data_IF_669215440822
#
_entry.id   IF_669215440822
#
_cell.length_a   1.000
_cell.length_b   1.000
_cell.length_c   1.000
_cell.angle_alpha   90.00
_cell.angle_beta   90.00
_cell.angle_gamma   90.00
#
_symmetry.space_group_name_H-M   'P 1'
#
loop_
_entity.id
_entity.type
_entity.pdbx_description
1 polymer ?
#
# COMPACT_ATOMS: atom_id res chain seq x y z
N UNK A 1 -16.24 -28.58 -5.80
CA UNK A 1 -15.25 -28.15 -4.62
C UNK A 1 -15.34 -26.77 -3.92
N UNK A 2 -15.52 -26.75 -3.12
CA UNK A 2 -15.71 -25.17 -2.57
C UNK A 2 -15.15 -24.25 -3.28
N UNK A 3 -15.16 -22.62 -3.45
CA UNK A 3 -14.52 -21.31 -3.94
C UNK A 3 -13.61 -20.97 -3.02
N UNK A 4 -13.50 -20.98 -1.95
CA UNK A 4 -12.43 -20.96 -0.84
C UNK A 4 -10.93 -22.41 -1.11
N UNK A 5 -11.78 -22.98 -0.81
CA UNK A 5 -11.04 -24.39 -1.31
C UNK A 5 -9.67 -24.30 -2.75
N UNK A 6 -10.56 -23.94 -3.74
CA UNK A 6 -9.92 -23.33 -4.79
C UNK A 6 -9.12 -22.35 -4.73
N UNK A 7 -9.19 -21.30 -4.31
CA UNK A 7 -8.72 -20.25 -3.83
C UNK A 7 -7.21 -20.20 -3.33
N UNK A 8 -7.62 -21.14 -2.39
CA UNK A 8 -6.95 -21.65 -1.21
C UNK A 8 -5.44 -22.41 -1.90
N UNK A 9 -5.67 -23.35 -3.12
CA UNK A 9 -5.13 -24.29 -3.63
C UNK A 9 -4.43 -23.24 -4.71
N UNK A 10 -5.34 -22.48 -5.67
CA UNK A 10 -4.17 -21.20 -6.47
C UNK A 10 -3.69 -20.81 -5.62
N UNK A 11 -3.78 -20.24 -4.78
CA UNK A 11 -2.55 -19.47 -3.78
C UNK A 11 -1.25 -20.60 -3.58
N UNK A 12 -1.40 -21.65 -3.03
CA UNK A 12 -0.42 -22.44 -2.62
C UNK A 12 -0.17 -22.87 -3.88
N UNK A 13 -0.54 -23.23 -5.34
CA UNK A 13 0.66 -23.45 -6.44
C UNK A 13 1.41 -22.55 -6.76
N UNK A 14 1.16 -21.00 -6.89
CA UNK A 14 1.56 -19.75 -7.02
C UNK A 14 2.78 -19.74 -6.80
N UNK A 15 4.03 -19.38 -7.41
CA UNK A 15 5.25 -19.29 -6.91
C UNK A 15 5.61 -17.56 -6.19
N UNK A 16 4.64 -17.40 -5.05
CA UNK A 16 4.62 -16.20 -4.17
C UNK A 16 5.26 -15.34 -4.29
N UNK A 17 6.83 -15.86 -3.92
CA UNK A 17 8.14 -15.09 -3.83
C UNK A 17 8.64 -14.76 -4.86
N UNK A 18 7.81 -15.66 -5.92
CA UNK A 18 8.55 -14.91 -7.41
C UNK A 18 8.46 -14.00 -7.80
N UNK A 19 6.90 -13.70 -7.90
CA UNK A 19 5.54 -13.57 -8.69
C UNK A 19 5.97 -11.64 -7.79
N UNK A 20 6.39 -12.16 -6.37
CA UNK A 20 5.77 -10.54 -5.36
C UNK A 20 7.54 -10.07 -5.55
N UNK A 21 8.57 -10.75 -5.78
CA UNK A 21 9.65 -9.73 -6.21
C UNK A 21 9.56 -8.97 -7.40
N UNK A 22 9.16 -9.50 -8.32
CA UNK A 22 9.04 -9.47 -9.49
C UNK A 22 8.16 -8.18 -9.34
N UNK A 23 6.62 -8.36 -8.89
CA UNK A 23 5.98 -6.97 -8.62
C UNK A 23 6.58 -6.04 -8.23
N UNK A 24 7.36 -6.40 -6.98
CA UNK A 24 8.30 -4.90 -6.16
C UNK A 24 9.70 -4.38 -6.56
N UNK A 25 9.90 -5.42 -7.76
CA UNK A 25 10.85 -4.72 -8.63
C UNK A 25 10.46 -3.92 -9.86
N UNK A 26 8.89 -3.93 -10.31
CA UNK A 26 8.48 -3.35 -11.13
C UNK A 26 7.66 -2.12 -10.21
N UNK A 27 7.23 -1.98 -8.89
CA UNK A 27 6.72 -1.40 -8.61
C UNK A 27 7.83 -0.05 -8.00
N UNK A 28 8.91 -0.74 -7.63
CA UNK A 28 10.00 0.41 -7.15
C UNK A 28 10.95 0.71 -8.60
N UNK A 29 10.92 0.07 -9.99
CA UNK A 29 11.26 0.51 -11.21
C UNK A 29 10.79 2.66 -11.68
N UNK A 30 11.41 3.09 -11.92
CA UNK A 30 11.15 4.18 -12.50
C UNK A 30 10.67 3.46 -14.01
N UNK A 31 9.07 4.19 -14.61
CA UNK A 31 8.20 4.49 -15.65
C UNK A 31 8.75 5.59 -16.08
N UNK A 32 7.72 5.88 -17.61
CA UNK A 32 7.33 7.58 -17.79
C UNK A 32 6.19 7.56 -16.60
N UNK A 33 6.39 8.97 -16.67
CA UNK A 33 5.20 9.83 -15.36
C UNK A 33 3.84 9.58 -15.50
N UNK A 34 3.43 9.29 -16.81
CA UNK A 34 1.82 9.34 -17.19
C UNK A 34 1.84 7.74 -16.47
N UNK A 35 2.20 6.99 -16.65
CA UNK A 35 2.29 5.52 -16.41
C UNK A 35 2.03 4.68 -14.63
N UNK A 36 2.77 5.98 -14.37
CA UNK A 36 3.13 5.76 -12.99
C UNK A 36 1.57 6.89 -12.26
N UNK A 37 1.51 7.49 -12.76
CA UNK A 37 0.31 8.60 -12.18
C UNK A 37 -0.80 8.21 -12.45
N UNK A 38 -1.35 7.20 -13.81
CA UNK A 38 -2.20 6.38 -14.05
C UNK A 38 -2.02 5.10 -13.15
N UNK A 39 -1.45 4.32 -12.40
CA UNK A 39 -0.98 3.43 -11.35
C UNK A 39 -1.62 3.94 -10.11
N UNK A 40 -1.15 5.17 -9.67
CA UNK A 40 -1.48 5.64 -8.90
C UNK A 40 -3.07 5.87 -9.10
N UNK A 41 -3.67 6.83 -9.62
CA UNK A 41 -5.01 7.11 -9.63
C UNK A 41 -5.86 5.77 -9.78
N UNK A 42 -5.72 4.46 -10.28
CA UNK A 42 -5.92 3.08 -10.20
C UNK A 42 -6.27 2.76 -9.19
N UNK A 43 -5.43 2.62 -8.30
CA UNK A 43 -5.17 2.28 -6.94
C UNK A 43 -6.02 2.80 -5.99
N UNK A 44 -6.02 4.59 -6.04
CA UNK A 44 -6.70 5.40 -5.03
C UNK A 44 -7.75 5.08 -5.24
N UNK A 45 -8.39 5.10 -6.50
CA UNK A 45 -10.30 4.19 -6.86
C UNK A 45 -10.32 3.13 -6.69
N UNK A 46 -9.84 2.56 -6.53
CA UNK A 46 -9.83 0.68 -6.45
C UNK A 46 -9.66 0.60 -4.47
N UNK A 47 -9.67 1.17 -3.81
CA UNK A 47 -8.98 1.00 -2.45
C UNK A 47 -9.20 1.55 -1.87
N UNK A 48 -9.73 3.27 -2.54
CA UNK A 48 -10.43 4.71 -1.48
C UNK A 48 -9.41 4.90 -0.90
N UNK A 49 -8.32 5.21 -1.41
CA UNK A 49 -7.65 5.74 -0.49
C UNK A 49 -7.35 7.28 -0.54
N UNK A 50 -7.69 8.06 0.95
CA UNK A 50 -7.73 9.34 1.43
C UNK A 50 -6.34 9.55 1.34
N UNK A 51 -6.82 10.70 0.13
CA UNK A 51 -5.52 11.53 -0.37
C UNK A 51 -5.38 12.65 0.97
N UNK A 52 -6.05 13.52 1.43
CA UNK A 52 -6.43 13.93 1.80
C UNK A 52 -4.92 14.27 3.27
N UNK A 53 -4.84 12.83 3.40
CA UNK A 53 -4.32 13.00 4.89
C UNK A 53 -2.12 12.66 3.99
N UNK A 54 -2.42 12.73 2.98
CA UNK A 54 -0.82 12.42 2.14
C UNK A 54 -0.07 13.82 1.77
N UNK A 55 0.97 13.26 2.40
CA UNK A 55 2.08 14.24 1.58
C UNK A 55 2.32 13.99 0.24
N UNK A 56 2.13 14.80 -0.58
CA UNK A 56 2.43 15.03 -2.04
C UNK A 56 3.60 15.75 -2.52
N UNK A 57 4.68 15.07 -3.41
CA UNK A 57 5.90 15.32 -3.42
C UNK A 57 5.96 16.40 -4.40
N UNK A 58 6.15 17.80 -4.60
CA UNK A 58 6.83 18.68 -5.71
C UNK A 58 7.12 18.07 -7.00
N UNK A 59 5.83 18.01 -7.93
CA UNK A 59 5.91 16.66 -9.09
C UNK A 59 5.80 15.25 -8.78
N UNK A 60 4.93 14.80 -8.06
CA UNK A 60 3.74 14.13 -7.77
C UNK A 60 5.37 12.49 -7.67
N UNK A 61 4.44 11.40 -6.99
CA UNK A 61 5.18 10.20 -7.16
C UNK A 61 5.76 10.00 -8.15
N UNK A 62 7.11 9.52 -7.97
CA UNK A 62 8.26 9.06 -8.93
C UNK A 62 8.20 7.50 -9.78
N UNK A 63 7.31 6.52 -8.66
CA UNK A 63 7.27 5.45 -8.69
C UNK A 63 6.27 4.70 -8.13
N UNK A 64 5.08 4.08 -8.30
CA UNK A 64 4.39 3.22 -7.46
C UNK A 64 4.35 3.04 -6.40
N UNK A 65 5.84 1.97 -5.84
CA UNK A 65 6.20 1.93 -4.56
C UNK A 65 6.59 3.55 -3.75
N UNK A 66 6.90 4.50 -4.43
CA UNK A 66 6.78 5.98 -3.54
C UNK A 66 5.69 6.03 -3.18
N UNK A 67 4.61 5.95 -4.04
CA UNK A 67 3.54 6.25 -3.45
C UNK A 67 2.55 5.26 -2.38
N UNK A 68 3.14 3.92 -2.74
CA UNK A 68 3.15 2.80 -1.72
C UNK A 68 3.04 2.98 -0.08
N UNK A 69 4.32 3.35 -0.13
CA UNK A 69 5.37 3.95 0.70
C UNK A 69 5.19 5.34 1.51
N UNK A 70 4.49 6.68 1.02
CA UNK A 70 3.87 7.75 0.84
C UNK A 70 4.00 7.81 2.35
N UNK A 71 4.76 9.35 2.54
CA UNK A 71 4.24 9.74 3.64
C UNK A 71 2.83 10.43 3.81
N UNK A 72 2.83 10.35 5.40
CA UNK A 72 1.33 10.98 5.36
C UNK A 72 1.56 12.63 6.69
N UNK A 73 0.50 13.20 5.87
CA UNK A 73 0.94 14.25 6.42
C UNK A 73 0.95 14.55 7.93
N UNK A 74 2.17 15.83 8.67
CA UNK A 74 2.42 15.10 10.07
C UNK A 74 0.89 15.89 11.07
N UNK A 75 0.93 15.25 12.20
CA UNK A 75 0.11 15.11 13.31
C UNK A 75 -1.22 15.02 12.67
N UNK A 76 -1.07 13.86 11.69
CA UNK A 76 -2.32 13.06 11.15
C UNK A 76 -2.66 12.03 12.14
N UNK A 77 -1.67 11.26 12.45
CA UNK A 77 -1.78 10.13 14.03
C UNK A 77 -1.31 10.67 15.39
N UNK A 78 -1.69 11.14 16.21
CA UNK A 78 -1.09 11.61 17.69
C UNK A 78 -1.28 10.39 18.28
N UNK A 79 -0.63 10.06 18.91
CA UNK A 79 -0.64 9.11 19.76
C UNK A 79 -0.78 9.78 21.06
N UNK A 80 -1.05 8.52 22.06
CA UNK A 80 -1.33 9.22 23.40
C UNK A 80 -0.48 9.66 24.14
N UNK A 81 -0.14 10.28 24.49
CA UNK A 81 1.06 11.32 25.77
C UNK A 81 1.55 10.19 26.61
N UNK A 82 0.87 9.81 27.37
CA UNK A 82 1.16 8.95 28.45
C UNK A 82 2.22 7.87 28.94
N UNK A 83 3.29 7.55 29.67
CA UNK A 83 4.32 7.03 29.79
C UNK A 83 4.28 5.96 29.47
N UNK A 84 2.75 5.54 29.81
CA UNK A 84 2.37 3.46 30.01
C UNK A 84 1.33 3.50 28.79
N UNK A 85 0.95 4.59 28.05
CA UNK A 85 -0.03 4.19 26.60
C UNK A 85 0.18 3.37 25.82
N UNK A 86 -0.39 1.90 25.08
CA UNK A 86 -0.52 1.53 24.37
C UNK A 86 -0.59 2.01 23.26
N UNK A 87 0.06 2.15 22.25
CA UNK A 87 -0.65 2.60 20.80
C UNK A 87 -0.93 1.76 19.89
N UNK A 88 -1.82 2.09 19.12
CA UNK A 88 -1.90 1.29 17.36
C UNK A 88 -0.30 1.17 16.94
N UNK A 89 0.05 0.24 16.64
CA UNK A 89 1.51 0.65 15.54
C UNK A 89 0.86 0.75 14.42
N UNK A 90 0.30 0.44 13.61
CA UNK A 90 -0.21 0.78 12.12
C UNK A 90 -1.61 1.17 12.01
N UNK A 91 -2.24 1.69 11.11
CA UNK A 91 -3.59 1.75 10.26
C UNK A 91 -4.31 0.30 10.12
N UNK A 92 -5.40 0.12 10.59
CA UNK A 92 -5.96 -0.92 10.09
C UNK A 92 -7.37 -1.59 11.02
N UNK A 93 -7.78 -2.60 10.34
CA UNK A 93 -8.59 -2.82 11.44
C UNK A 93 -8.02 -4.16 12.37
N UNK A 94 -8.44 -4.30 13.37
CA UNK A 94 -8.28 -5.92 13.88
C UNK A 94 -9.17 -6.89 13.47
N UNK A 95 -8.47 -8.45 13.51
CA UNK A 95 -9.21 -9.14 13.51
C UNK A 95 -9.56 -9.82 14.71
N UNK A 96 -10.32 -10.52 15.39
CA UNK A 96 -10.84 -11.38 16.30
C UNK A 96 -10.16 -13.32 15.37
#
# INVERSE_FOLDING_TARGET
MSASRLAAQTLRALPRKRLSRALGGLAASRAPQPLVDAAVAAFVRVYDVDLREVYVPSGGFRTFDHFFTRRRVDGSRQGDPAPGALVAPADGRSED
#
